data_IF_215783985035
#
_entry.id   IF_215783985035
#
_cell.length_a   1.000
_cell.length_b   1.000
_cell.length_c   1.000
_cell.angle_alpha   90.00
_cell.angle_beta   90.00
_cell.angle_gamma   90.00
#
_symmetry.space_group_name_H-M   'P 1'
#
loop_
_entity.id
_entity.type
_entity.pdbx_description
1 polymer ?
#
# COMPACT_ATOMS: atom_id res chain seq x y z
N UNK A 1 17.01 51.90 13.79
CA UNK A 1 17.90 50.89 14.50
C UNK A 1 18.92 49.26 14.09
N UNK A 2 19.40 49.86 13.16
CA UNK A 2 20.36 48.12 12.37
C UNK A 2 20.91 47.86 13.49
N UNK A 3 20.91 46.76 14.12
CA UNK A 3 21.47 45.88 14.74
C UNK A 3 22.21 44.55 14.28
N UNK A 4 23.04 44.55 13.53
CA UNK A 4 23.75 43.07 13.39
C UNK A 4 23.83 41.84 12.57
N UNK A 5 23.67 42.32 10.98
CA UNK A 5 24.56 41.28 10.20
C UNK A 5 25.70 41.25 10.41
N UNK A 6 26.28 40.16 11.31
CA UNK A 6 27.96 39.65 10.88
C UNK A 6 28.59 38.81 12.00
N UNK A 7 27.68 37.20 11.71
CA UNK A 7 29.07 35.95 11.65
C UNK A 7 28.88 35.64 10.60
N UNK A 8 29.83 36.09 9.39
CA UNK A 8 30.17 35.07 7.69
C UNK A 8 31.66 34.27 7.79
N UNK A 9 31.46 33.50 8.12
CA UNK A 9 32.97 33.24 6.92
C UNK A 9 33.03 31.49 8.00
N UNK A 10 32.75 30.53 7.47
CA UNK A 10 32.50 30.27 6.50
C UNK A 10 33.13 28.58 6.22
N UNK A 11 32.80 27.81 5.65
CA UNK A 11 33.06 26.92 4.68
C UNK A 11 32.05 25.77 3.82
N UNK A 12 32.27 25.62 2.41
CA UNK A 12 31.68 25.06 1.78
C UNK A 12 31.12 23.41 1.94
N UNK A 13 30.16 22.82 1.98
CA UNK A 13 30.32 21.42 1.48
C UNK A 13 28.89 21.26 0.89
N UNK A 14 29.15 21.56 -0.58
CA UNK A 14 28.44 21.02 -1.15
C UNK A 14 27.93 19.58 -1.11
N UNK A 15 26.83 19.73 -0.78
CA UNK A 15 25.63 18.33 -0.69
C UNK A 15 24.43 18.74 -1.53
N UNK A 16 24.54 18.57 -2.98
CA UNK A 16 22.96 17.92 -3.38
C UNK A 16 22.08 18.84 -2.80
N UNK A 17 21.60 19.68 -3.62
CA UNK A 17 20.17 19.92 -4.20
C UNK A 17 20.07 18.62 -5.01
N UNK A 18 19.37 17.49 -4.45
CA UNK A 18 18.61 16.83 -5.02
C UNK A 18 17.61 16.80 -5.00
N UNK A 19 17.14 17.68 -6.12
CA UNK A 19 16.06 17.46 -7.05
C UNK A 19 15.08 16.39 -6.02
N UNK A 20 14.20 16.25 -5.03
CA UNK A 20 13.41 15.23 -4.90
C UNK A 20 12.74 15.20 -6.14
N UNK A 21 13.04 14.18 -7.05
CA UNK A 21 12.47 13.15 -8.11
C UNK A 21 11.41 13.33 -7.51
N UNK A 22 9.82 13.64 -7.40
CA UNK A 22 8.79 12.57 -7.30
C UNK A 22 9.08 11.84 -8.50
N UNK A 23 9.70 10.53 -7.62
CA UNK A 23 9.11 9.12 -8.03
C UNK A 23 7.57 9.63 -8.37
N UNK A 24 6.70 10.11 -9.08
CA UNK A 24 5.47 9.94 -9.22
C UNK A 24 4.75 9.42 -10.36
N UNK A 25 5.52 8.33 -10.57
CA UNK A 25 4.85 7.16 -10.96
C UNK A 25 3.65 6.86 -9.96
N UNK A 26 2.71 7.97 -10.54
CA UNK A 26 1.17 7.19 -9.91
C UNK A 26 1.06 5.74 -9.71
N UNK A 27 0.93 5.55 -7.85
CA UNK A 27 1.13 4.08 -7.90
C UNK A 27 0.00 3.60 -7.52
N UNK A 28 -1.12 3.40 -9.00
CA UNK A 28 -2.30 2.95 -9.13
C UNK A 28 -2.69 1.87 -8.47
N UNK A 29 -3.82 1.48 -7.51
CA UNK A 29 -3.89 0.35 -7.03
C UNK A 29 -4.98 -0.68 -8.19
N UNK A 30 -4.62 -1.91 -8.28
CA UNK A 30 -5.54 -2.68 -9.23
C UNK A 30 -5.75 -3.89 -8.53
N UNK A 31 -5.87 -4.06 -6.85
CA UNK A 31 -6.16 -5.37 -6.39
C UNK A 31 -5.91 -5.26 -4.89
N UNK A 32 -6.99 -5.32 -3.96
CA UNK A 32 -7.05 -5.45 -2.71
C UNK A 32 -7.96 -7.08 -2.29
N UNK A 33 -6.45 -7.55 -1.84
CA UNK A 33 -7.40 -9.03 -1.00
C UNK A 33 -7.39 -8.90 0.63
N UNK A 34 -8.66 -8.93 1.28
CA UNK A 34 -8.75 -8.76 2.56
C UNK A 34 -8.56 -10.31 3.38
N UNK A 35 -7.55 -10.32 4.19
CA UNK A 35 -7.47 -12.04 4.94
C UNK A 35 -7.76 -11.62 6.24
N UNK A 36 -9.28 -12.25 6.75
CA UNK A 36 -9.15 -12.36 7.95
C UNK A 36 -9.22 -14.02 8.89
N UNK A 37 -8.95 -13.60 10.52
CA UNK A 37 -9.68 -15.05 10.80
C UNK A 37 -11.08 -15.11 11.11
N UNK A 38 -11.31 -14.33 11.21
CA UNK A 38 -13.03 -14.80 11.44
C UNK A 38 -13.93 -14.30 9.71
N UNK A 39 -14.94 -14.54 9.45
CA UNK A 39 -15.71 -13.78 8.27
C UNK A 39 -16.23 -12.30 8.72
N UNK A 40 -15.72 -11.58 7.67
CA UNK A 40 -16.19 -10.17 8.00
C UNK A 40 -17.58 -9.82 7.79
N UNK A 41 -18.38 -8.84 8.58
CA UNK A 41 -19.42 -8.89 8.17
C UNK A 41 -19.99 -8.10 7.38
N UNK A 42 -19.31 -7.12 7.47
CA UNK A 42 -19.47 -6.27 6.64
C UNK A 42 -17.86 -5.84 5.58
N UNK A 43 -17.43 -6.31 4.46
CA UNK A 43 -16.08 -6.39 3.79
C UNK A 43 -16.33 -5.43 2.71
N UNK A 44 -17.55 -5.03 2.47
CA UNK A 44 -17.39 -3.49 1.45
C UNK A 44 -17.51 -2.43 2.63
N UNK A 45 -17.39 -1.77 3.75
CA UNK A 45 -17.23 -1.22 4.69
C UNK A 45 -15.47 -1.18 5.18
N UNK A 46 -15.25 -1.90 4.98
CA UNK A 46 -13.39 -2.48 5.16
C UNK A 46 -12.95 -1.94 3.96
N UNK A 47 -13.66 -2.63 2.86
CA UNK A 47 -12.98 -2.13 1.65
C UNK A 47 -12.94 -0.60 1.02
N UNK A 48 -13.82 -0.12 1.59
CA UNK A 48 -14.30 1.23 1.65
C UNK A 48 -13.03 2.09 2.29
N UNK A 49 -12.92 1.80 3.55
CA UNK A 49 -12.08 2.56 4.75
C UNK A 49 -10.56 1.93 3.97
N UNK A 50 -10.01 0.97 3.08
CA UNK A 50 -9.21 0.54 2.53
C UNK A 50 -8.86 1.76 1.94
N UNK A 51 -9.62 1.31 0.45
CA UNK A 51 -9.43 2.71 -0.84
C UNK A 51 -9.68 4.07 -0.43
N UNK A 52 -9.92 4.66 1.01
CA UNK A 52 -9.98 5.82 1.18
C UNK A 52 -8.66 6.27 1.67
N UNK A 53 -7.81 5.20 2.32
CA UNK A 53 -6.36 5.35 3.20
C UNK A 53 -5.44 5.06 1.95
N UNK A 54 -6.14 4.49 0.75
CA UNK A 54 -4.94 4.38 -0.72
C UNK A 54 -5.01 5.56 -1.24
N UNK A 55 -5.69 6.37 -1.12
CA UNK A 55 -6.06 7.72 -1.34
C UNK A 55 -5.82 8.98 -1.00
N UNK A 56 -5.42 8.76 0.50
CA UNK A 56 -4.98 9.72 1.04
C UNK A 56 -3.09 9.93 1.07
N UNK A 57 -3.20 8.44 0.77
CA UNK A 57 -1.87 8.23 0.28
C UNK A 57 -0.98 9.17 -0.75
N UNK A 58 -2.24 9.57 -1.53
CA UNK A 58 -1.62 9.62 -2.99
C UNK A 58 -2.02 8.53 -4.24
N UNK A 59 -2.56 7.38 -3.66
CA UNK A 59 -2.42 6.59 -4.99
C UNK A 59 -4.10 6.79 -5.97
N UNK A 60 -4.26 6.53 -6.98
CA UNK A 60 -5.31 6.07 -7.60
C UNK A 60 -5.82 4.89 -7.35
N UNK A 61 -7.24 4.42 -7.47
CA UNK A 61 -7.95 3.13 -7.65
C UNK A 61 -8.32 3.29 -8.97
N UNK A 62 -7.62 2.08 -9.58
CA UNK A 62 -7.93 1.48 -11.13
C UNK A 62 -9.33 1.43 -11.18
N UNK A 63 -10.23 1.50 -11.88
CA UNK A 63 -11.97 1.56 -12.55
C UNK A 63 -11.90 -0.21 -12.24
N UNK A 64 -11.07 -0.22 -12.79
CA UNK A 64 -11.12 -2.48 -12.99
C UNK A 64 -10.54 -2.99 -11.82
N UNK A 65 -10.55 -2.21 -10.69
CA UNK A 65 -9.81 -2.86 -9.45
C UNK A 65 -10.41 -3.90 -9.08
N UNK A 66 -9.82 -4.96 -8.44
CA UNK A 66 -10.32 -6.52 -8.10
C UNK A 66 -10.46 -6.38 -6.63
N UNK A 67 -11.81 -6.77 -5.96
CA UNK A 67 -11.49 -6.91 -4.85
C UNK A 67 -11.68 -8.14 -4.23
N UNK A 68 -11.17 -8.80 -3.01
CA UNK A 68 -11.29 -10.05 -2.80
C UNK A 68 -11.48 -10.13 -1.01
N UNK A 69 -12.21 -11.06 -0.69
CA UNK A 69 -12.04 -10.96 1.01
C UNK A 69 -12.29 -12.47 1.22
N UNK A 70 -11.09 -13.24 1.92
CA UNK A 70 -11.40 -14.51 2.05
C UNK A 70 -11.20 -14.48 3.98
N UNK A 71 -11.12 -15.72 4.31
CA UNK A 71 -10.70 -16.30 6.22
C UNK A 71 -9.50 -17.32 5.46
N UNK A 72 -9.07 -16.92 6.66
CA UNK A 72 -7.55 -17.81 6.96
C UNK A 72 -7.16 -18.05 8.27
N UNK A 73 -6.58 -19.02 8.69
CA UNK A 73 -5.79 -19.00 10.16
C UNK A 73 -3.55 -18.39 9.89
N UNK A 74 -3.75 -18.62 8.48
CA UNK A 74 -2.59 -18.66 7.96
C UNK A 74 -2.64 -17.16 7.53
N UNK A 75 -2.62 -16.46 8.58
CA UNK A 75 -1.94 -14.79 8.27
C UNK A 75 -0.63 -14.98 7.93
N UNK A 76 0.44 -15.66 8.68
CA UNK A 76 1.75 -15.43 8.85
C UNK A 76 2.51 -16.06 8.36
N UNK A 77 1.66 -16.91 7.51
CA UNK A 77 2.57 -18.36 6.42
C UNK A 77 2.37 -17.68 5.16
N UNK A 78 4.02 -17.36 4.86
CA UNK A 78 4.56 -16.33 3.80
C UNK A 78 3.88 -17.02 2.34
N UNK A 79 4.57 -18.23 2.29
CA UNK A 79 3.64 -19.28 0.66
C UNK A 79 2.83 -19.15 0.90
N UNK A 80 2.00 -19.32 1.81
CA UNK A 80 0.50 -19.23 1.43
C UNK A 80 -0.38 -18.31 1.67
N UNK A 81 0.51 -17.28 1.33
CA UNK A 81 0.16 -16.04 1.57
C UNK A 81 -0.05 -15.51 -0.46
N UNK A 82 1.61 -15.63 -0.59
CA UNK A 82 1.91 -15.58 -2.24
C UNK A 82 0.92 -16.55 -2.98
N UNK A 83 0.97 -17.59 -2.71
CA UNK A 83 -0.22 -18.80 -3.57
C UNK A 83 -1.36 -18.11 -3.64
N UNK A 84 -1.90 -17.80 -2.57
CA UNK A 84 -3.41 -17.10 -2.71
C UNK A 84 -3.43 -15.93 -3.45
N UNK A 85 -2.04 -15.21 -3.04
CA UNK A 85 -2.28 -13.77 -4.20
C UNK A 85 -2.12 -14.48 -5.69
N UNK A 86 -1.71 -15.34 -5.94
CA UNK A 86 -1.41 -15.32 -7.54
C UNK A 86 -2.42 -15.88 -7.21
N UNK A 87 -3.15 -16.96 -7.24
CA UNK A 87 -4.40 -17.97 -7.25
C UNK A 87 -5.62 -16.72 -7.66
N UNK A 88 -5.75 -15.59 -6.81
CA UNK A 88 -6.78 -14.90 -7.06
C UNK A 88 -6.52 -13.90 -8.00
N UNK A 89 -5.66 -13.76 -7.86
CA UNK A 89 -5.47 -12.48 -8.67
C UNK A 89 -4.60 -12.48 -10.71
N UNK A 90 -4.70 -13.95 -10.41
CA UNK A 90 -3.69 -14.53 -11.95
C UNK A 90 -4.87 -13.90 -13.05
N UNK A 91 -5.44 -12.93 -13.02
CA UNK A 91 -5.83 -12.07 -14.07
C UNK A 91 -4.62 -11.25 -14.29
N UNK A 92 -4.80 -10.05 -13.35
CA UNK A 92 -3.46 -9.33 -13.21
C UNK A 92 -2.39 -9.82 -14.08
N UNK A 93 -1.90 -10.86 -14.01
CA UNK A 93 -0.71 -11.75 -14.72
C UNK A 93 0.66 -10.83 -14.29
N UNK A 94 1.58 -11.39 -14.29
CA UNK A 94 2.93 -11.44 -14.31
C UNK A 94 3.86 -11.96 -13.31
N UNK A 95 5.60 -12.34 -13.68
CA UNK A 95 6.06 -12.83 -12.89
C UNK A 95 6.53 -12.26 -11.24
N UNK A 96 5.88 -10.71 -11.45
CA UNK A 96 6.44 -9.73 -10.62
C UNK A 96 5.28 -9.49 -9.64
N UNK A 97 3.93 -9.92 -10.07
CA UNK A 97 2.63 -10.25 -9.03
C UNK A 97 3.22 -10.12 -7.20
N UNK A 98 3.74 -10.76 -6.96
CA UNK A 98 4.48 -10.59 -5.35
C UNK A 98 4.90 -9.28 -4.96
N UNK A 99 6.04 -8.79 -6.13
CA UNK A 99 7.03 -8.10 -5.69
C UNK A 99 6.51 -6.14 -6.05
N UNK A 100 5.27 -6.99 -6.47
CA UNK A 100 4.22 -5.31 -6.32
C UNK A 100 3.30 -5.31 -5.55
N UNK A 101 2.94 -6.65 -4.72
CA UNK A 101 1.98 -6.77 -3.20
C UNK A 101 2.36 -6.15 -2.04
N UNK A 102 2.14 -5.10 -1.35
CA UNK A 102 2.15 -4.66 0.17
C UNK A 102 1.16 -5.26 0.98
N UNK A 103 1.40 -5.61 1.69
CA UNK A 103 0.43 -6.80 3.18
C UNK A 103 0.96 -5.41 4.06
N UNK A 104 -0.74 -5.29 4.39
CA UNK A 104 -0.94 -4.35 5.88
C UNK A 104 -1.67 -4.91 6.80
N UNK A 105 -1.78 -4.89 8.22
CA UNK A 105 -2.67 -5.39 9.20
C UNK A 105 -3.62 -4.26 8.80
N UNK A 106 -5.15 -4.83 9.08
CA UNK A 106 -6.30 -4.62 9.51
C UNK A 106 -7.12 -5.28 10.75
N UNK A 107 -7.89 -4.60 10.77
CA UNK A 107 -8.84 -4.32 12.22
C UNK A 107 -10.57 -4.41 11.71
N UNK A 108 -11.15 -4.93 11.63
CA UNK A 108 -12.57 -4.89 11.32
C UNK A 108 -12.93 -4.20 12.20
N UNK A 109 -14.43 -3.18 12.39
CA UNK A 109 -15.32 -2.74 13.27
C UNK A 109 -15.73 -3.71 14.56
N UNK A 110 -16.03 -5.50 14.11
CA UNK A 110 -16.10 -6.39 15.43
C UNK A 110 -14.86 -6.44 16.42
N UNK A 111 -13.93 -6.07 15.93
CA UNK A 111 -12.37 -6.57 16.76
C UNK A 111 -11.91 -7.85 15.79
N UNK A 112 -12.44 -8.27 14.90
CA UNK A 112 -12.03 -9.14 13.82
C UNK A 112 -10.36 -8.45 13.13
N UNK A 113 -9.11 -9.69 13.61
CA UNK A 113 -7.86 -9.10 13.02
C UNK A 113 -7.69 -9.50 11.73
N UNK A 114 -6.80 -9.55 10.49
CA UNK A 114 -6.49 -9.58 9.47
C UNK A 114 -5.64 -8.82 8.96
N UNK A 115 -5.21 -9.01 7.88
CA UNK A 115 -4.04 -8.23 6.90
C UNK A 115 -5.01 -8.04 5.18
N UNK A 116 -4.74 -6.85 5.08
CA UNK A 116 -5.35 -6.65 3.60
C UNK A 116 -3.99 -6.47 2.68
N UNK A 117 -3.49 -6.87 1.41
CA UNK A 117 -2.80 -6.96 0.39
C UNK A 117 -2.85 -5.70 -0.58
N UNK A 118 -2.40 -4.68 -1.12
CA UNK A 118 -2.47 -4.05 -2.25
C UNK A 118 -1.81 -4.34 -3.05
N UNK A 119 -2.32 -5.17 -4.55
CA UNK A 119 -1.52 -4.48 -5.19
C UNK A 119 -1.65 -3.62 -6.48
N UNK A 120 -0.39 -3.27 -6.06
CA UNK A 120 -0.29 -1.92 -7.51
C UNK A 120 0.13 -2.08 -8.92
N UNK A 121 -0.32 -1.09 -9.70
CA UNK A 121 -0.07 -1.75 -11.15
C UNK A 121 1.29 -2.17 -11.57
N UNK A 122 1.85 -2.10 -12.60
CA UNK A 122 3.42 -2.35 -13.25
C UNK A 122 3.82 -0.43 -13.54
N UNK A 123 5.22 -0.87 -12.79
CA UNK A 123 5.89 1.01 -12.98
C UNK A 123 5.93 0.94 -14.78
#
# INVERSE_FOLDING_TARGET
>A
MKFLRKMFGGQRKEESAQSTSSDSTEKEVQGVLILTRQPVGDSFKLLEQITTLQRSKGYSISLDCISKAATTEKLDDEAFLHEKIRKEFAKLGGEDLIARTKIFPCQASSGNSGIYCIIFNRP
#
